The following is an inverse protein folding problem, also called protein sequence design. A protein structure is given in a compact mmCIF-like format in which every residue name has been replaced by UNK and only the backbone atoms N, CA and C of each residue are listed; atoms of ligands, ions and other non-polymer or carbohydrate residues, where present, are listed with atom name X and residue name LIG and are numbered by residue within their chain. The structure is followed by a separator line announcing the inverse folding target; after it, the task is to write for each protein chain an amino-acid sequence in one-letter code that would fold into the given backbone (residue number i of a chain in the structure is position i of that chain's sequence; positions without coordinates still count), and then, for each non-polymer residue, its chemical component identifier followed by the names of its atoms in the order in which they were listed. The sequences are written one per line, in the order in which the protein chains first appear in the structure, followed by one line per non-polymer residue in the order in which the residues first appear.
data_IF_531582531409
#
_entry.id   IF_531582531409
#
_cell.length_a   1.000
_cell.length_b   1.000
_cell.length_c   1.000
_cell.angle_alpha   90.00
_cell.angle_beta   90.00
_cell.angle_gamma   90.00
#
_symmetry.space_group_name_H-M   'P 1'
#
loop_
_entity.id
_entity.type
_entity.pdbx_description
1 polymer ?
#
# COMPACT_ATOMS: atom_id res chain seq x y z
N UNK A 1 68.11 -50.17 26.84
CA UNK A 1 66.97 -50.00 27.76
C UNK A 1 65.88 -49.74 26.60
N UNK A 2 65.51 -50.87 26.08
CA UNK A 2 64.26 -51.57 26.99
C UNK A 2 62.41 -50.48 26.05
N UNK A 3 62.23 -51.48 24.93
CA UNK A 3 61.49 -52.39 24.90
C UNK A 3 60.10 -51.96 25.81
N UNK A 4 59.15 -51.70 25.34
CA UNK A 4 57.79 -52.21 25.20
C UNK A 4 57.09 -51.93 24.79
N UNK A 5 56.39 -52.64 23.21
CA UNK A 5 54.63 -53.60 23.22
C UNK A 5 53.51 -52.21 22.57
N UNK A 6 52.91 -52.10 21.46
CA UNK A 6 53.11 -52.80 20.32
C UNK A 6 51.43 -54.02 21.51
N UNK A 7 50.43 -53.55 21.17
CA UNK A 7 49.41 -54.55 21.04
C UNK A 7 48.41 -53.76 19.94
N UNK A 8 47.55 -55.09 19.57
CA UNK A 8 46.05 -54.74 18.41
C UNK A 8 45.83 -54.05 17.22
N UNK A 9 46.97 -54.56 16.84
CA UNK A 9 46.21 -54.94 15.21
C UNK A 9 45.15 -55.12 14.93
N UNK A 10 43.97 -55.57 14.26
CA UNK A 10 43.05 -56.76 13.65
C UNK A 10 41.64 -56.27 15.30
N UNK A 11 40.69 -55.42 14.86
CA UNK A 11 39.61 -55.76 14.29
C UNK A 11 38.76 -54.06 13.48
N UNK A 12 37.76 -55.09 12.52
CA UNK A 12 36.91 -53.88 12.48
C UNK A 12 37.13 -53.05 10.80
N UNK A 13 37.69 -53.68 9.74
CA UNK A 13 37.06 -53.74 8.77
C UNK A 13 35.59 -54.25 8.57
N UNK A 14 34.46 -52.88 8.87
CA UNK A 14 33.12 -52.89 8.54
C UNK A 14 32.70 -51.74 9.03
N UNK A 15 31.46 -50.89 7.96
CA UNK A 15 31.28 -49.86 8.30
C UNK A 15 31.86 -48.38 8.16
N UNK A 16 32.64 -48.29 6.65
CA UNK A 16 32.74 -46.93 6.37
C UNK A 16 31.44 -46.85 5.21
N UNK A 17 30.56 -46.40 5.44
CA UNK A 17 29.48 -46.25 4.93
C UNK A 17 29.60 -44.80 4.91
N UNK A 18 29.67 -44.07 3.61
CA UNK A 18 29.67 -42.18 3.74
C UNK A 18 28.48 -42.41 3.92
N UNK A 19 27.88 -41.24 5.08
CA UNK A 19 26.88 -40.60 5.37
C UNK A 19 26.43 -40.20 3.55
N UNK A 20 25.61 -40.55 3.03
CA UNK A 20 24.79 -39.78 1.81
C UNK A 20 24.30 -38.77 2.36
N UNK A 21 23.97 -37.37 2.29
CA UNK A 21 23.79 -36.38 2.75
C UNK A 21 22.03 -36.49 2.51
N UNK A 22 21.24 -37.29 3.32
CA UNK A 22 19.58 -37.12 3.19
C UNK A 22 18.53 -36.41 2.46
N UNK A 23 18.81 -36.69 1.64
CA UNK A 23 18.31 -35.91 0.09
C UNK A 23 16.40 -35.93 0.84
N UNK A 24 15.79 -35.74 1.91
CA UNK A 24 14.60 -36.32 2.17
C UNK A 24 14.01 -35.83 3.29
N UNK A 25 14.35 -34.54 3.61
CA UNK A 25 13.45 -33.66 4.61
C UNK A 25 12.58 -32.55 4.29
N UNK A 26 12.08 -32.92 2.96
CA UNK A 26 10.90 -31.85 2.17
C UNK A 26 9.51 -33.22 1.42
N UNK A 27 8.95 -33.26 2.12
CA UNK A 27 7.93 -33.79 1.56
C UNK A 27 6.75 -32.36 0.62
N UNK A 28 7.27 -32.14 -0.40
CA UNK A 28 6.48 -30.83 -0.98
C UNK A 28 5.78 -31.88 -1.92
N UNK A 29 4.68 -31.90 -1.21
CA UNK A 29 3.32 -32.49 -1.58
C UNK A 29 2.48 -31.02 -2.58
N UNK A 30 2.73 -31.00 -4.05
CA UNK A 30 1.83 -29.83 -4.34
C UNK A 30 0.64 -30.46 -4.84
N UNK A 31 -0.11 -30.78 -3.82
CA UNK A 31 -2.21 -30.80 -3.82
C UNK A 31 -2.12 -29.37 -3.88
N UNK A 32 -3.74 -29.56 -4.99
CA UNK A 32 -3.88 -27.85 -5.04
C UNK A 32 -4.49 -26.70 -4.01
N UNK A 33 -4.47 -27.26 -2.66
CA UNK A 33 -5.18 -26.53 -1.51
C UNK A 33 -4.39 -27.29 -0.54
N UNK A 34 -2.61 -27.49 -0.18
CA UNK A 34 -2.38 -27.47 1.12
C UNK A 34 -1.64 -26.44 1.36
N UNK A 35 -1.57 -25.99 2.50
CA UNK A 35 -0.68 -25.36 3.05
C UNK A 35 0.94 -25.31 3.16
N UNK A 36 1.93 -24.71 3.13
CA UNK A 36 3.38 -24.97 2.82
C UNK A 36 3.62 -25.02 4.33
N UNK A 37 4.21 -26.48 4.97
CA UNK A 37 4.73 -26.65 6.34
C UNK A 37 5.92 -26.29 6.75
N UNK A 38 6.65 -25.52 7.65
CA UNK A 38 8.01 -25.35 7.64
C UNK A 38 7.88 -24.97 9.33
N UNK A 39 9.15 -25.18 9.64
CA UNK A 39 9.25 -25.49 11.03
C UNK A 39 9.65 -23.43 11.22
N UNK A 40 10.33 -22.77 10.44
CA UNK A 40 10.27 -21.22 10.30
C UNK A 40 10.06 -20.49 9.29
N UNK A 41 9.18 -19.58 9.20
CA UNK A 41 8.70 -18.69 7.66
C UNK A 41 9.44 -17.51 9.03
N UNK A 42 10.12 -16.23 7.77
CA UNK A 42 10.75 -15.08 8.03
C UNK A 42 9.67 -14.61 6.88
N UNK A 43 8.74 -13.96 6.93
CA UNK A 43 7.89 -12.73 6.49
C UNK A 43 8.44 -11.63 6.35
N UNK A 44 8.76 -11.08 5.21
CA UNK A 44 9.49 -9.43 5.09
C UNK A 44 8.28 -8.98 3.96
N UNK A 45 7.65 -7.64 5.40
CA UNK A 45 6.81 -6.66 4.77
C UNK A 45 7.07 -5.93 3.42
N UNK A 46 6.84 -5.83 2.39
CA UNK A 46 6.54 -4.36 1.41
C UNK A 46 6.71 -3.57 1.78
N UNK A 47 7.25 -2.29 1.25
CA UNK A 47 7.06 -0.92 0.90
C UNK A 47 6.45 -0.14 -0.36
N UNK A 48 8.13 -0.05 -0.98
CA UNK A 48 7.85 0.57 -2.09
C UNK A 48 8.91 -0.38 -3.41
N UNK A 49 8.82 0.39 -4.68
CA UNK A 49 9.89 -0.27 -6.01
C UNK A 49 9.76 0.75 -7.24
N UNK A 50 10.99 0.59 -7.42
CA UNK A 50 11.02 2.03 -9.05
C UNK A 50 10.25 1.39 -9.87
N UNK A 51 10.36 2.15 -10.78
CA UNK A 51 10.01 1.98 -12.54
C UNK A 51 10.69 0.94 -12.68
N UNK A 52 12.04 0.32 -12.47
CA UNK A 52 12.76 -0.79 -12.95
C UNK A 52 12.43 -1.99 -11.74
N UNK A 53 11.63 -2.24 -11.31
CA UNK A 53 10.97 -2.99 -10.07
C UNK A 53 12.10 -3.21 -8.82
N UNK A 54 12.93 -2.67 -8.74
CA UNK A 54 13.61 -3.11 -7.77
C UNK A 54 12.89 -2.07 -5.99
N UNK A 55 13.36 -2.82 -5.23
CA UNK A 55 12.54 -2.34 -4.01
C UNK A 55 13.45 -1.08 -3.43
N UNK A 56 12.65 -0.46 -2.65
CA UNK A 56 12.97 0.86 -2.43
C UNK A 56 14.23 0.59 -0.84
N UNK A 57 14.63 1.43 -0.62
CA UNK A 57 15.70 1.41 0.26
C UNK A 57 14.97 0.98 1.41
N UNK A 58 13.86 1.42 2.08
CA UNK A 58 13.00 0.49 3.00
C UNK A 58 12.98 -0.78 3.06
N UNK A 59 12.37 -1.20 2.01
CA UNK A 59 12.14 -2.30 1.59
C UNK A 59 13.82 -3.52 1.27
N UNK A 60 14.48 -2.77 1.18
CA UNK A 60 15.82 -3.54 0.93
C UNK A 60 16.68 -3.34 2.43
N UNK A 61 16.60 -2.25 3.31
CA UNK A 61 16.91 -2.83 4.42
C UNK A 61 16.16 -4.20 5.54
N UNK A 62 14.71 -4.00 5.01
CA UNK A 62 14.05 -5.56 5.55
C UNK A 62 14.39 -6.29 4.98
N UNK A 63 14.58 -6.30 3.50
CA UNK A 63 15.13 -7.58 3.31
C UNK A 63 16.55 -7.95 3.63
N UNK A 64 17.21 -7.28 4.07
CA UNK A 64 18.74 -7.76 4.33
C UNK A 64 18.82 -8.04 5.69
N UNK A 65 17.51 -7.61 6.88
CA UNK A 65 17.35 -8.34 7.83
C UNK A 65 17.23 -9.60 8.01
N UNK A 66 15.94 -9.85 6.98
CA UNK A 66 15.01 -10.96 6.87
C UNK A 66 16.00 -12.40 6.24
N UNK A 67 16.98 -11.88 5.55
CA UNK A 67 17.90 -12.64 4.57
C UNK A 67 18.77 -13.47 5.64
N UNK A 68 19.10 -12.27 6.89
CA UNK A 68 20.00 -12.48 7.78
C UNK A 68 19.72 -13.73 8.68
N UNK A 69 18.10 -13.51 8.70
CA UNK A 69 17.92 -14.75 9.73
C UNK A 69 17.23 -15.88 9.24
N UNK A 70 17.07 -15.88 7.64
CA UNK A 70 17.61 -16.20 6.51
C UNK A 70 18.53 -17.42 6.39
N UNK A 71 19.64 -16.95 6.19
CA UNK A 71 21.06 -17.73 6.33
C UNK A 71 21.60 -18.28 7.52
N UNK A 72 21.12 -17.62 8.87
CA UNK A 72 21.46 -18.14 9.85
C UNK A 72 20.54 -19.30 10.34
N UNK A 73 19.61 -19.74 10.17
CA UNK A 73 18.64 -20.68 10.12
C UNK A 73 18.28 -21.39 9.12
N UNK A 74 18.84 -22.78 9.00
CA UNK A 74 18.46 -23.77 7.66
C UNK A 74 17.25 -24.21 7.37
N UNK A 75 16.38 -24.28 8.24
CA UNK A 75 15.23 -24.52 8.57
C UNK A 75 14.11 -23.57 8.18
N UNK A 76 14.65 -22.10 8.19
CA UNK A 76 13.48 -21.07 7.85
C UNK A 76 13.68 -21.03 6.40
N UNK A 77 12.29 -20.49 5.95
CA UNK A 77 12.24 -20.24 4.73
C UNK A 77 12.09 -18.15 4.19
N UNK A 78 12.04 -17.93 3.58
CA UNK A 78 11.91 -16.21 3.62
C UNK A 78 10.30 -16.51 2.78
N UNK A 79 9.27 -15.36 3.43
CA UNK A 79 8.30 -15.37 2.72
C UNK A 79 8.25 -13.66 2.10
N UNK A 80 8.27 -13.35 0.31
CA UNK A 80 7.95 -11.97 0.18
C UNK A 80 6.70 -11.94 0.15
N UNK A 81 6.18 -10.43 0.26
CA UNK A 81 4.90 -10.11 0.00
C UNK A 81 4.61 -8.79 -0.36
N UNK A 82 3.43 -8.94 -1.48
CA UNK A 82 2.79 -7.56 -1.94
C UNK A 82 2.80 -7.79 -3.41
N UNK A 83 1.10 -6.61 -3.87
CA UNK A 83 0.72 -7.26 -5.12
C UNK A 83 1.43 -6.42 -6.11
N UNK A 84 0.87 -6.50 -7.52
CA UNK A 84 1.60 -5.43 -8.92
C UNK A 84 0.61 -4.60 -8.38
N UNK A 85 1.07 -3.60 -7.70
CA UNK A 85 0.50 -1.78 -7.81
C UNK A 85 1.01 -1.04 -8.60
N UNK A 86 2.15 -1.21 -8.92
CA UNK A 86 2.83 -0.50 -10.20
C UNK A 86 2.04 -0.95 -11.60
N UNK A 87 1.29 0.06 -12.36
CA UNK A 87 1.14 -0.23 -13.65
C UNK A 87 2.13 0.07 -14.94
N UNK A 88 2.73 0.69 -14.49
CA UNK A 88 3.98 0.56 -15.86
C UNK A 88 5.18 -0.68 -15.69
N UNK A 89 4.09 -1.62 -14.57
CA UNK A 89 5.92 -2.57 -14.93
C UNK A 89 4.86 -4.54 -14.63
N UNK A 90 4.46 -5.04 -15.37
CA UNK A 90 4.29 -6.35 -14.94
C UNK A 90 5.12 -7.02 -13.95
N UNK A 91 5.20 -6.39 -12.43
CA UNK A 91 5.68 -7.15 -11.85
C UNK A 91 5.50 -6.77 -10.40
N UNK A 92 4.87 -7.84 -9.59
CA UNK A 92 4.52 -7.40 -8.19
C UNK A 92 5.91 -7.10 -7.06
N UNK A 93 5.60 -6.11 -5.99
CA UNK A 93 6.21 -6.00 -4.94
C UNK A 93 7.18 -7.41 -4.12
N UNK A 94 5.86 -8.46 -4.33
CA UNK A 94 6.36 -9.41 -3.97
C UNK A 94 7.75 -10.25 -4.63
N UNK A 95 7.72 -10.32 -5.97
CA UNK A 95 8.39 -11.03 -6.87
C UNK A 95 9.69 -9.43 -7.47
N UNK A 96 9.49 -8.52 -6.99
CA UNK A 96 10.55 -7.71 -7.00
C UNK A 96 11.43 -7.88 -5.93
N UNK A 97 10.47 -8.49 -4.56
CA UNK A 97 11.60 -8.18 -3.32
C UNK A 97 12.81 -9.86 -3.70
N UNK A 98 11.26 -11.04 -3.98
CA UNK A 98 12.14 -11.63 -4.28
C UNK A 98 13.44 -12.03 -5.18
N UNK A 99 13.04 -11.23 -6.65
CA UNK A 99 14.64 -11.14 -7.24
C UNK A 99 15.54 -10.52 -6.62
N UNK A 100 15.52 -9.47 -5.74
CA UNK A 100 16.56 -8.81 -4.92
C UNK A 100 17.12 -9.89 -4.42
N UNK A 101 16.27 -10.70 -3.68
CA UNK A 101 17.06 -11.79 -2.45
C UNK A 101 17.86 -12.41 -3.16
N UNK A 102 17.73 -13.08 -4.83
CA UNK A 102 18.10 -14.21 -5.14
C UNK A 102 19.49 -13.26 -6.07
N UNK A 103 19.51 -12.54 -6.37
CA UNK A 103 20.15 -11.24 -6.96
C UNK A 103 21.45 -10.99 -6.23
N UNK A 104 21.15 -9.92 -4.85
CA UNK A 104 21.73 -9.14 -4.30
C UNK A 104 22.35 -9.46 -3.26
N UNK A 105 21.51 -10.85 -2.34
CA UNK A 105 21.69 -11.15 -1.50
C UNK A 105 22.13 -12.99 -1.06
N UNK A 106 22.03 -13.36 -2.64
CA UNK A 106 22.33 -14.67 -2.93
C UNK A 106 21.86 -15.66 -2.30
N UNK A 107 20.51 -15.31 -1.88
CA UNK A 107 19.65 -16.45 -1.45
C UNK A 107 19.23 -17.50 -2.01
N UNK A 108 18.96 -18.96 -1.83
CA UNK A 108 18.38 -20.09 -2.87
C UNK A 108 17.35 -19.29 -2.80
N UNK A 109 16.83 -19.47 -3.97
CA UNK A 109 15.77 -19.32 -4.87
C UNK A 109 14.14 -20.78 -4.26
N UNK A 110 15.08 -21.88 -3.97
CA UNK A 110 13.84 -22.78 -3.81
C UNK A 110 13.66 -22.35 -1.66
N UNK A 111 14.14 -21.52 -1.46
CA UNK A 111 13.84 -20.95 -0.09
C UNK A 111 13.25 -19.87 0.03
N UNK A 112 12.42 -19.48 -1.13
CA UNK A 112 11.70 -18.20 -1.17
C UNK A 112 10.50 -18.66 -1.70
N UNK A 113 9.28 -18.37 -0.89
CA UNK A 113 7.95 -18.51 -0.78
C UNK A 113 7.14 -16.85 -1.78
N UNK A 114 6.99 -17.24 -2.23
CA UNK A 114 6.08 -15.41 -3.06
C UNK A 114 4.95 -15.12 -3.14
N UNK A 115 4.28 -14.44 -2.51
CA UNK A 115 2.67 -13.93 -2.07
C UNK A 115 2.52 -12.51 -2.90
N UNK A 116 1.75 -12.74 -3.91
CA UNK A 116 1.87 -11.50 -4.73
C UNK A 116 0.62 -10.91 -4.65
N UNK A 117 -0.75 -11.18 -3.44
CA UNK A 117 -1.95 -11.19 -3.43
C UNK A 117 -1.85 -9.45 -2.35
N UNK A 118 -1.68 -9.62 -1.45
CA UNK A 118 -1.67 -8.85 -0.54
C UNK A 118 -1.78 -7.72 -0.78
N UNK A 119 -1.95 -6.45 -0.44
CA UNK A 119 -2.42 -5.00 -0.41
C UNK A 119 -1.65 -3.94 0.85
N UNK A 120 -1.81 -4.81 1.75
CA UNK A 120 -1.62 -4.37 3.02
C UNK A 120 -1.04 -5.27 4.40
N UNK A 121 -0.74 -4.42 5.57
CA UNK A 121 -0.65 -6.15 6.57
C UNK A 121 -1.27 -6.25 7.15
N UNK A 122 -3.10 -6.83 6.33
CA UNK A 122 -4.11 -7.31 7.19
C UNK A 122 -3.96 -8.24 6.16
N UNK A 123 -3.83 -8.20 4.63
CA UNK A 123 -3.79 -8.62 3.86
C UNK A 123 -2.12 -9.92 4.53
N UNK A 124 -1.01 -9.08 3.91
CA UNK A 124 -0.12 -9.97 4.36
C UNK A 124 -0.11 -11.34 5.70
N UNK A 125 -0.60 -10.65 6.61
CA UNK A 125 -0.59 -12.04 7.30
C UNK A 125 -2.33 -12.69 7.30
N UNK A 126 -3.17 -12.46 6.54
CA UNK A 126 -4.32 -13.20 5.75
C UNK A 126 -3.91 -14.48 4.70
N UNK A 127 -2.85 -13.68 3.86
CA UNK A 127 -2.43 -14.31 2.91
C UNK A 127 -1.48 -15.67 3.38
N UNK A 128 -0.50 -15.45 4.33
CA UNK A 128 0.33 -15.68 4.39
C UNK A 128 -0.55 -16.99 5.32
N UNK A 129 -1.13 -16.73 5.94
CA UNK A 129 -1.64 -17.97 6.80
C UNK A 129 -2.53 -19.07 5.98
N UNK A 130 -2.68 -18.25 5.27
CA UNK A 130 -3.96 -18.98 4.21
C UNK A 130 -2.54 -19.90 3.23
N UNK A 131 -1.31 -19.87 3.07
CA UNK A 131 -0.46 -20.71 2.23
C UNK A 131 0.86 -21.37 2.90
N UNK A 132 0.50 -20.48 4.44
CA UNK A 132 1.89 -20.90 4.91
C UNK A 132 1.71 -21.51 6.36
N UNK A 133 2.13 -22.22 6.83
CA UNK A 133 1.67 -22.81 8.42
C UNK A 133 3.36 -23.31 9.15
N UNK A 134 3.38 -22.71 9.76
CA UNK A 134 4.34 -22.64 10.89
C UNK A 134 4.99 -22.64 12.58
N UNK A 135 5.79 -23.23 13.05
CA UNK A 135 5.73 -23.31 14.29
C UNK A 135 6.19 -21.68 14.87
N UNK A 136 6.96 -20.89 13.90
CA UNK A 136 7.68 -20.16 14.28
C UNK A 136 7.34 -19.14 13.02
N UNK A 137 6.79 -18.17 13.38
CA UNK A 137 6.81 -16.69 12.11
C UNK A 137 7.74 -15.63 12.97
N UNK A 138 8.29 -15.41 12.06
CA UNK A 138 9.55 -13.79 12.27
C UNK A 138 8.89 -13.08 10.87
N UNK A 139 8.10 -11.66 11.16
CA UNK A 139 7.46 -10.81 10.54
C UNK A 139 8.57 -9.26 10.95
N UNK A 140 9.06 -9.29 9.82
CA UNK A 140 10.34 -7.97 8.99
C UNK A 140 9.61 -6.85 9.19
N UNK A 141 9.71 -5.71 9.67
CA UNK A 141 9.17 -4.97 9.00
C UNK A 141 9.83 -3.38 9.51
N UNK A 142 9.35 -2.45 8.93
CA UNK A 142 9.97 -1.06 10.06
C UNK A 142 9.47 -0.60 11.41
N UNK A 143 10.44 -0.14 11.72
CA UNK A 143 9.96 0.20 13.67
C UNK A 143 8.91 0.93 13.77
N UNK A 144 8.41 1.64 12.67
CA UNK A 144 7.15 2.44 12.75
C UNK A 144 6.05 1.50 12.87
N UNK A 145 6.22 0.26 11.71
CA UNK A 145 5.01 -0.53 11.76
C UNK A 145 4.72 -1.40 12.50
N UNK A 146 6.33 -2.08 13.62
CA UNK A 146 6.19 -3.00 14.05
C UNK A 146 5.12 -3.56 15.28
N UNK A 147 4.36 -2.81 15.88
CA UNK A 147 3.54 -3.15 17.06
C UNK A 147 2.20 -3.00 16.07
N UNK A 148 1.72 -2.56 15.08
CA UNK A 148 0.63 -2.83 13.95
C UNK A 148 0.50 -4.62 13.49
N UNK A 149 1.92 -4.91 12.94
CA UNK A 149 1.97 -6.17 12.47
C UNK A 149 1.89 -6.72 12.99
N UNK A 150 2.64 -6.64 14.82
CA UNK A 150 2.73 -7.76 15.95
C UNK A 150 0.99 -7.74 15.94
N UNK A 151 0.53 -6.56 16.32
CA UNK A 151 -1.42 -7.00 16.69
C UNK A 151 -2.10 -7.80 15.69
N UNK A 152 -2.14 -7.61 14.27
CA UNK A 152 -2.44 -8.01 13.26
C UNK A 152 -1.82 -9.95 13.24
N UNK A 153 -0.65 -9.71 13.30
CA UNK A 153 -0.24 -11.17 12.84
C UNK A 153 -0.82 -12.08 14.06
N UNK A 154 -0.34 -11.81 15.37
CA UNK A 154 -1.05 -12.52 16.51
C UNK A 154 -2.47 -12.79 16.72
N UNK A 155 -3.29 -11.65 15.71
CA UNK A 155 -4.74 -12.12 15.78
C UNK A 155 -5.12 -13.01 14.61
N UNK A 156 -4.31 -12.74 13.56
CA UNK A 156 -4.78 -13.62 12.09
C UNK A 156 -3.80 -15.46 13.05
N UNK A 157 -2.77 -15.08 13.53
CA UNK A 157 -2.20 -16.69 13.37
C UNK A 157 -2.86 -17.18 14.54
N UNK A 158 -3.35 -16.72 15.79
CA UNK A 158 -3.56 -17.09 16.99
C UNK A 158 -2.54 -17.16 18.25
N UNK A 159 -2.79 -17.78 19.49
CA UNK A 159 -1.88 -17.79 20.44
C UNK A 159 -0.81 -18.74 20.12
N UNK A 160 -1.25 -20.00 19.53
CA UNK A 160 -0.20 -21.24 19.44
C UNK A 160 1.02 -21.09 18.34
N UNK A 161 1.12 -20.06 17.93
CA UNK A 161 2.21 -19.65 16.84
C UNK A 161 3.69 -18.55 17.79
N UNK A 162 4.08 -19.15 17.70
CA UNK A 162 6.13 -18.17 18.26
C UNK A 162 5.62 -17.22 17.20
N UNK A 163 5.25 -15.74 17.60
CA UNK A 163 5.21 -15.05 16.67
C UNK A 163 6.56 -13.91 17.38
N UNK A 164 7.77 -13.60 16.39
CA UNK A 164 8.91 -11.96 16.96
C UNK A 164 8.53 -11.27 15.43
N UNK A 165 8.60 -10.00 15.82
CA UNK A 165 8.44 -8.88 15.01
C UNK A 165 9.57 -8.02 14.76
N UNK A 166 10.70 -7.44 14.40
CA UNK A 166 11.87 -7.12 13.34
C UNK A 166 11.11 -5.61 13.10
N UNK A 167 11.47 -4.70 13.35
CA UNK A 167 11.23 -3.18 12.76
C UNK A 167 12.88 -2.51 12.34
N UNK A 168 12.67 -1.93 11.56
CA UNK A 168 14.28 -1.62 11.14
C UNK A 168 13.90 -0.23 11.06
N UNK A 169 15.11 0.09 10.98
CA UNK A 169 14.84 2.05 10.68
C UNK A 169 14.92 2.96 11.96
N UNK A 170 15.12 4.03 11.82
CA UNK A 170 14.68 5.36 13.59
C UNK A 170 13.13 5.06 13.83
N UNK A 171 13.10 4.81 15.43
CA UNK A 171 12.10 5.49 16.20
C UNK A 171 11.05 5.90 15.47
N UNK A 172 9.40 5.81 15.74
CA UNK A 172 8.53 6.27 14.84
C UNK A 172 8.45 7.61 15.48
N UNK A 173 8.18 8.68 14.67
CA UNK A 173 7.69 10.07 15.01
C UNK A 173 6.45 10.15 15.75
N UNK A 174 6.17 11.20 16.47
CA UNK A 174 4.86 11.26 17.53
C UNK A 174 3.49 11.15 15.75
N UNK A 175 3.54 11.60 14.68
CA UNK A 175 3.25 11.66 13.73
C UNK A 175 2.63 10.37 13.01
N UNK A 176 3.62 9.63 12.80
CA UNK A 176 3.66 8.39 12.34
C UNK A 176 3.12 7.31 13.68
N UNK A 177 3.34 7.27 15.16
CA UNK A 177 2.59 7.13 16.19
C UNK A 177 1.05 7.02 16.07
N UNK A 178 0.28 8.48 15.90
CA UNK A 178 -1.13 8.74 15.91
C UNK A 178 -1.27 7.84 14.63
N UNK A 179 -0.87 8.07 13.23
CA UNK A 179 -1.30 6.99 12.76
C UNK A 179 -1.38 5.46 12.49
N UNK A 180 -0.46 5.19 13.21
CA UNK A 180 -0.44 3.93 13.13
C UNK A 180 -1.93 3.43 14.54
N UNK A 181 -1.91 4.27 15.51
CA UNK A 181 -3.07 4.09 16.50
C UNK A 181 -4.22 4.06 15.71
N UNK A 182 -4.56 4.75 14.85
CA UNK A 182 -5.90 4.90 13.96
C UNK A 182 -5.90 3.77 12.68
N UNK A 183 -4.94 3.07 12.18
CA UNK A 183 -5.25 2.01 11.71
C UNK A 183 -5.07 0.60 12.61
N UNK A 184 -4.66 0.95 13.55
CA UNK A 184 -5.02 -0.01 14.75
C UNK A 184 -6.58 -0.43 14.99
N UNK A 185 -7.03 1.14 15.35
CA UNK A 185 -8.81 1.21 15.58
C UNK A 185 -9.46 0.94 14.13
N UNK A 186 -8.85 1.16 13.01
CA UNK A 186 -9.71 0.71 11.80
C UNK A 186 -9.54 -0.74 11.77
N UNK A 187 -8.55 -0.95 12.23
CA UNK A 187 -8.50 -2.83 12.14
C UNK A 187 -9.46 -3.32 13.25
N UNK A 188 -9.17 -2.66 14.01
CA UNK A 188 -10.24 -3.51 15.67
C UNK A 188 -11.57 -3.65 15.26
N UNK A 189 -12.06 -2.34 14.51
CA UNK A 189 -13.73 -2.14 14.21
C UNK A 189 -14.12 -2.98 12.90
N UNK A 190 -12.87 -2.82 12.07
CA UNK A 190 -12.86 -4.24 11.01
C UNK A 190 -13.26 -5.71 11.46
N UNK A 191 -12.11 -6.22 12.57
CA UNK A 191 -12.53 -7.05 13.05
C UNK A 191 -13.55 -7.52 14.17
N UNK A 192 -14.57 -6.78 14.70
CA UNK A 192 -15.20 -6.63 16.00
C UNK A 192 -15.55 -7.93 15.88
N UNK A 193 -16.00 -8.64 17.03
CA UNK A 193 -16.93 -9.71 17.03
C UNK A 193 -15.91 -11.13 16.85
N UNK A 194 -15.10 -11.33 15.89
CA UNK A 194 -13.86 -12.51 15.70
C UNK A 194 -13.19 -12.47 16.62
N UNK A 195 -13.17 -13.36 17.09
CA UNK A 195 -12.28 -14.45 18.01
C UNK A 195 -10.42 -14.64 17.35
N UNK A 196 -9.12 -14.07 17.73
CA UNK A 196 -8.11 -13.92 17.54
C UNK A 196 -7.75 -15.56 17.02
N UNK A 197 -7.44 -16.19 16.21
CA UNK A 197 -7.19 -17.09 15.62
C UNK A 197 -8.31 -18.16 14.61
N UNK A 198 -9.63 -17.35 14.80
CA UNK A 198 -10.31 -17.72 13.90
C UNK A 198 -10.10 -17.75 12.15
N UNK A 199 -9.26 -18.44 11.65
CA UNK A 199 -8.90 -18.19 10.55
C UNK A 199 -10.05 -17.78 9.67
N UNK A 200 -10.94 -19.06 9.81
CA UNK A 200 -12.34 -18.65 8.63
C UNK A 200 -13.57 -18.16 8.52
N UNK A 201 -13.38 -16.98 9.96
CA UNK A 201 -14.25 -16.02 10.29
C UNK A 201 -13.62 -15.07 9.50
N UNK A 202 -12.20 -14.45 10.11
CA UNK A 202 -11.04 -13.68 9.42
C UNK A 202 -10.95 -13.45 8.18
N UNK A 203 -10.82 -14.48 7.22
CA UNK A 203 -11.08 -14.65 6.01
C UNK A 203 -12.47 -14.64 5.27
N UNK A 204 -13.39 -14.51 5.86
CA UNK A 204 -14.76 -14.23 5.45
C UNK A 204 -15.12 -12.63 5.87
N UNK A 205 -14.30 -12.53 6.78
CA UNK A 205 -14.89 -10.50 7.04
C UNK A 205 -13.47 -9.93 6.18
N UNK A 206 -12.52 -10.61 6.10
CA UNK A 206 -11.37 -10.04 4.82
C UNK A 206 -12.16 -9.48 3.77
N UNK A 207 -12.91 -10.76 3.37
CA UNK A 207 -13.65 -10.90 1.93
C UNK A 207 -14.65 -10.18 1.99
N UNK A 208 -15.37 -9.50 3.10
CA UNK A 208 -16.72 -9.03 2.93
C UNK A 208 -16.72 -7.69 3.49
N UNK A 209 -15.81 -7.20 4.51
CA UNK A 209 -15.89 -5.76 4.88
C UNK A 209 -14.96 -5.37 4.82
N UNK A 210 -13.32 -5.90 4.74
CA UNK A 210 -11.92 -4.60 4.57
C UNK A 210 -11.97 -4.60 3.34
N UNK A 211 -11.62 -3.02 3.44
CA UNK A 211 -11.48 -2.27 1.49
C UNK A 211 -10.87 -2.68 0.30
N UNK A 212 -9.73 -3.51 0.83
CA UNK A 212 -9.10 -4.12 -0.28
C UNK A 212 -9.43 -5.11 -1.05
N UNK A 213 -10.05 -6.06 -0.25
CA UNK A 213 -10.44 -7.46 -0.32
C UNK A 213 -12.14 -7.93 -0.46
N UNK A 214 -12.79 -6.97 0.02
CA UNK A 214 -14.46 -6.90 -0.52
C UNK A 214 -14.52 -6.68 -1.43
N UNK A 215 -15.62 -7.66 -1.89
CA UNK A 215 -15.68 -8.17 -3.73
C UNK A 215 -15.90 -6.95 -4.87
N UNK A 216 -15.00 -5.81 -4.78
CA UNK A 216 -15.13 -5.39 -6.02
C UNK A 216 -13.27 -5.48 -6.28
N UNK A 217 -12.82 -6.16 -6.65
CA UNK A 217 -11.43 -6.16 -7.57
C UNK A 217 -11.77 -6.76 -9.01
N UNK A 218 -13.14 -6.66 -9.67
CA UNK A 218 -13.04 -6.34 -11.03
C UNK A 218 -12.92 -4.82 -11.66
N UNK A 219 -12.12 -4.92 -12.28
CA UNK A 219 -11.84 -3.48 -13.48
C UNK A 219 -12.77 -2.97 -13.86
N UNK A 220 -13.47 -4.10 -14.16
CA UNK A 220 -15.25 -3.87 -14.79
C UNK A 220 -16.29 -3.24 -13.85
N UNK A 221 -16.00 -3.34 -12.61
CA UNK A 221 -17.24 -2.55 -11.63
C UNK A 221 -17.01 -1.43 -11.24
N UNK A 222 -16.23 -0.76 -11.96
CA UNK A 222 -15.95 0.95 -11.57
C UNK A 222 -17.23 1.60 -12.31
N UNK A 223 -18.42 0.77 -12.93
CA UNK A 223 -19.02 1.57 -13.50
C UNK A 223 -20.66 1.73 -13.00
N UNK A 224 -20.50 1.39 -11.77
CA UNK A 224 -21.74 1.43 -10.43
C UNK A 224 -20.90 2.13 -9.43
N UNK A 225 -21.37 4.14 -9.18
CA UNK A 225 -21.11 4.08 -7.93
C UNK A 225 -21.85 4.44 -6.51
N UNK A 226 -21.95 4.02 -5.87
CA UNK A 226 -22.44 4.13 -4.78
C UNK A 226 -21.84 4.79 -3.64
N UNK A 227 -21.81 5.85 -2.68
CA UNK A 227 -21.60 6.83 -2.05
C UNK A 227 -20.87 6.67 -1.28
N UNK A 228 -21.00 5.33 -0.49
CA UNK A 228 -21.05 4.63 0.71
C UNK A 228 -19.12 4.85 1.35
N UNK A 229 -18.29 5.06 0.39
CA UNK A 229 -16.82 4.58 0.67
C UNK A 229 -15.96 5.68 0.85
N UNK A 230 -16.60 7.16 0.24
CA UNK A 230 -15.73 8.28 -0.04
C UNK A 230 -15.67 8.85 1.04
N UNK A 231 -14.06 9.42 1.07
CA UNK A 231 -13.81 9.99 2.03
C UNK A 231 -12.45 11.04 2.37
N UNK A 232 -12.05 12.06 3.13
CA UNK A 232 -11.35 12.89 2.31
C UNK A 232 -10.44 13.32 3.66
N UNK A 233 -9.38 13.92 3.80
CA UNK A 233 -8.18 14.20 4.58
C UNK A 233 -7.57 15.45 4.01
N UNK A 234 -6.90 16.44 4.85
CA UNK A 234 -5.67 17.03 4.44
C UNK A 234 -4.49 16.44 3.82
N UNK A 235 -3.57 17.33 2.04
CA UNK A 235 -3.05 16.79 2.02
C UNK A 235 -1.74 16.83 2.82
N UNK A 236 -0.75 15.91 2.98
CA UNK A 236 0.79 16.03 3.71
C UNK A 236 1.81 16.34 2.48
N UNK A 237 3.21 16.52 3.25
CA UNK A 237 3.90 16.57 2.65
C UNK A 237 4.21 14.82 1.48
N UNK A 238 4.19 13.90 2.04
CA UNK A 238 3.66 12.10 1.87
C UNK A 238 2.99 12.13 0.65
N UNK A 239 2.22 13.28 -0.01
CA UNK A 239 1.24 12.74 -1.20
C UNK A 239 2.08 13.36 -2.12
N UNK A 240 3.26 13.89 -1.73
CA UNK A 240 3.90 14.54 -3.83
C UNK A 240 4.10 13.76 -4.34
N UNK A 241 4.64 12.55 -4.01
CA UNK A 241 5.07 11.79 -5.32
C UNK A 241 3.54 11.18 -6.04
N UNK A 242 2.44 11.06 -5.46
CA UNK A 242 1.26 10.66 -6.07
C UNK A 242 0.70 12.01 -6.84
N UNK A 243 0.58 12.96 -6.04
CA UNK A 243 0.31 14.20 -7.22
C UNK A 243 1.11 14.63 -7.93
N UNK A 244 2.39 14.38 -7.97
CA UNK A 244 3.08 14.36 -9.05
C UNK A 244 2.82 13.47 -10.47
N UNK A 245 2.71 12.64 -9.96
CA UNK A 245 2.22 11.01 -10.62
C UNK A 245 0.76 11.74 -11.28
N UNK A 246 -0.33 11.30 -11.07
CA UNK A 246 -1.37 11.83 -11.33
C UNK A 246 -0.84 13.54 -12.29
N UNK A 247 -0.32 14.78 -12.01
CA UNK A 247 -0.48 15.80 -12.75
C UNK A 247 0.49 15.98 -13.73
N UNK A 248 1.49 14.91 -13.88
CA UNK A 248 1.86 14.58 -15.41
C UNK A 248 1.35 13.26 -16.36
N UNK A 249 0.41 12.59 -15.89
CA UNK A 249 -0.40 11.55 -16.35
C UNK A 249 -1.06 12.58 -17.66
N UNK A 250 -0.40 11.78 -19.00
CA UNK A 250 -0.24 12.31 -20.02
C UNK A 250 -1.54 13.11 -20.57
N UNK A 251 -2.73 12.56 -20.06
CA UNK A 251 -4.31 13.14 -20.06
C UNK A 251 -4.48 13.75 -19.49
N UNK A 252 -4.01 14.14 -18.55
CA UNK A 252 -4.12 15.60 -17.32
C UNK A 252 -3.52 16.73 -17.90
N UNK A 253 -2.03 16.45 -18.64
CA UNK A 253 -1.09 17.48 -18.89
C UNK A 253 -1.26 18.08 -20.16
N UNK A 254 -2.68 17.02 -21.20
CA UNK A 254 -3.21 17.81 -22.25
C UNK A 254 -4.33 18.47 -22.26
N UNK A 255 -4.92 18.27 -20.52
CA UNK A 255 -6.42 18.93 -20.61
C UNK A 255 -5.89 20.23 -19.14
N UNK A 256 -4.59 20.45 -18.67
CA UNK A 256 -4.13 20.95 -17.64
C UNK A 256 -4.05 22.77 -18.18
N UNK A 257 -3.83 24.02 -17.82
CA UNK A 257 -3.55 25.06 -17.65
C UNK A 257 -2.34 25.29 -18.16
N UNK A 258 -1.03 24.69 -17.44
CA UNK A 258 0.11 24.11 -17.27
C UNK A 258 0.39 22.94 -18.01
N UNK A 259 0.76 22.61 -19.42
CA UNK A 259 0.65 21.02 -20.16
C UNK A 259 2.16 20.52 -20.12
N UNK A 260 2.82 21.19 -19.19
CA UNK A 260 4.58 20.96 -19.46
C UNK A 260 4.75 19.96 -18.16
N UNK A 261 6.00 18.67 -18.25
CA UNK A 261 6.24 17.95 -17.51
C UNK A 261 6.92 18.84 -16.15
N UNK A 262 6.08 18.09 -14.96
CA UNK A 262 6.78 18.87 -13.89
C UNK A 262 7.63 18.28 -13.06
N UNK A 263 8.69 18.35 -12.72
CA UNK A 263 10.23 18.17 -11.87
C UNK A 263 9.57 17.53 -11.03
N UNK A 264 10.01 16.64 -9.70
CA UNK A 264 9.74 15.97 -8.73
C UNK A 264 10.34 17.49 -7.78
N UNK A 265 11.47 17.58 -8.03
CA UNK A 265 12.07 19.68 -6.88
C UNK A 265 11.00 20.43 -7.45
N UNK A 266 10.28 20.45 -8.97
CA UNK A 266 9.26 22.00 -8.82
C UNK A 266 8.49 21.50 -7.96
N UNK A 267 7.78 20.42 -8.01
CA UNK A 267 6.55 19.78 -7.49
C UNK A 267 6.67 19.81 -5.59
N UNK A 268 7.54 19.23 -5.79
CA UNK A 268 8.32 19.37 -3.79
C UNK A 268 7.62 21.05 -3.68
N UNK A 269 8.87 21.91 -4.17
CA UNK A 269 8.76 23.38 -3.96
C UNK A 269 7.40 23.61 -3.89
N UNK A 270 5.96 23.51 -4.85
CA UNK A 270 5.29 23.98 -4.91
C UNK A 270 4.32 23.64 -4.12
N UNK A 271 4.29 21.99 -3.34
CA UNK A 271 3.60 21.85 -2.51
C UNK A 271 3.80 21.84 -0.94
N UNK A 272 4.99 21.92 -0.88
CA UNK A 272 5.40 22.86 0.11
C UNK A 272 4.93 24.37 0.83
N UNK A 273 5.27 25.24 -0.41
CA UNK A 273 4.28 26.03 -0.11
C UNK A 273 3.07 26.25 -0.29
N UNK A 274 2.36 25.63 -0.72
CA UNK A 274 1.12 25.47 -1.18
C UNK A 274 0.39 24.70 0.90
N UNK A 275 0.86 23.86 1.31
CA UNK A 275 0.81 23.62 2.77
C UNK A 275 1.40 24.58 3.64
N UNK A 276 2.25 25.54 3.19
CA UNK A 276 2.47 26.85 4.20
C UNK A 276 1.38 27.80 3.63
N UNK A 277 0.44 27.72 2.88
CA UNK A 277 -0.23 29.01 2.54
C UNK A 277 -1.85 28.97 3.95
N UNK A 278 -2.03 29.90 4.37
CA UNK A 278 -3.41 29.59 5.02
C UNK A 278 -4.61 29.64 4.17
N UNK A 279 -4.74 30.38 3.49
CA UNK A 279 -5.30 30.60 2.16
C UNK A 279 -5.71 29.69 1.37
N UNK A 280 -4.87 28.53 1.11
CA UNK A 280 -5.39 26.98 0.50
C UNK A 280 -5.51 25.82 1.25
N UNK A 281 -6.83 25.34 0.76
CA UNK A 281 -7.18 23.78 1.25
C UNK A 281 -6.44 23.14 0.32
N UNK A 282 -6.06 21.98 0.39
CA UNK A 282 -5.81 20.73 -0.12
C UNK A 282 -6.06 19.03 0.50
N UNK A 283 -7.33 18.60 -0.22
CA UNK A 283 -7.71 17.83 0.48
C UNK A 283 -7.66 16.09 -0.57
N UNK A 284 -6.78 15.36 -0.10
CA UNK A 284 -6.96 14.05 -1.06
C UNK A 284 -8.07 13.12 -0.41
N UNK A 285 -8.55 12.60 -1.51
CA UNK A 285 -9.82 11.73 -1.53
C UNK A 285 -9.54 10.09 -1.62
N UNK A 286 -10.17 9.56 -0.60
CA UNK A 286 -10.29 8.16 -0.69
C UNK A 286 -11.14 7.65 -0.82
N UNK A 287 -10.98 6.47 -1.78
CA UNK A 287 -12.60 5.49 -1.79
C UNK A 287 -12.24 4.35 -1.05
N UNK A 288 -12.62 4.42 0.09
CA UNK A 288 -11.38 3.08 1.03
C UNK A 288 -10.63 3.42 1.76
N UNK A 289 -9.23 2.95 1.27
CA UNK A 289 -8.13 3.47 1.34
C UNK A 289 -7.32 3.62 0.02
N UNK A 290 -7.70 3.55 -1.09
CA UNK A 290 -7.15 3.88 -2.46
C UNK A 290 -7.14 5.70 -2.44
N UNK A 291 -6.22 6.15 -3.01
CA UNK A 291 -6.31 7.59 -2.96
C UNK A 291 -6.97 8.02 -4.44
N UNK A 292 -8.36 8.36 -4.76
CA UNK A 292 -8.77 8.33 -5.52
C UNK A 292 -8.62 9.90 -6.53
N UNK A 293 -8.24 11.02 -5.50
CA UNK A 293 -8.20 11.81 -6.37
C UNK A 293 -7.28 13.23 -5.30
N UNK A 294 -7.60 14.80 -5.53
CA UNK A 294 -7.30 15.81 -4.73
C UNK A 294 -7.90 16.47 -5.60
N UNK A 295 -8.47 16.98 -3.84
CA UNK A 295 -9.17 19.00 -4.37
C UNK A 295 -8.81 20.03 -3.50
N UNK A 296 -8.02 20.96 -4.26
CA UNK A 296 -8.09 21.85 -4.10
C UNK A 296 -8.91 23.34 -4.07
N UNK A 297 -8.56 23.93 -3.27
CA UNK A 297 -9.71 25.15 -2.61
C UNK A 297 -8.68 26.41 -2.64
N UNK A 298 -8.76 27.49 -3.65
CA UNK A 298 -7.88 28.63 -3.30
C UNK A 298 -8.49 29.91 -2.55
N UNK A 299 -8.98 30.07 -1.17
CA UNK A 299 -10.01 31.11 -0.69
C UNK A 299 -9.13 32.36 -1.06
N UNK A 300 -9.72 33.15 -1.87
CA UNK A 300 -9.09 34.72 -1.97
C UNK A 300 -9.48 35.41 -0.25
N UNK A 301 -8.32 36.40 -0.64
CA UNK A 301 -8.37 37.13 1.45
C UNK A 301 -10.05 37.96 1.78
N UNK A 302 -10.74 38.11 0.17
CA UNK A 302 -11.94 39.10 0.41
C UNK A 302 -13.12 38.22 0.78
N UNK A 303 -13.06 36.69 0.95
CA UNK A 303 -13.89 35.73 1.16
C UNK A 303 -15.33 35.76 0.04
N UNK A 304 -15.17 36.33 -1.18
CA UNK A 304 -16.59 36.10 -1.93
C UNK A 304 -16.30 34.99 -3.00
N UNK A 305 -14.62 35.19 -3.08
CA UNK A 305 -15.08 33.67 -4.26
C UNK A 305 -13.79 33.36 -4.35
N UNK A 306 -14.57 31.77 -3.69
CA UNK A 306 -13.13 30.79 -3.98
C UNK A 306 -12.54 29.99 -5.51
N UNK A 307 -11.44 29.80 -6.01
CA UNK A 307 -11.24 28.92 -6.88
C UNK A 307 -10.92 27.31 -6.80
N UNK A 308 -11.88 26.44 -7.39
CA UNK A 308 -11.76 25.04 -7.03
C UNK A 308 -11.11 24.33 -8.07
N UNK A 309 -9.98 23.69 -8.24
CA UNK A 309 -9.56 22.85 -8.90
C UNK A 309 -9.15 21.06 -8.23
N UNK A 310 -9.95 20.54 -9.17
CA UNK A 310 -10.39 19.20 -9.30
C UNK A 310 -9.08 18.11 -10.19
N UNK A 311 -8.83 16.95 -9.18
CA UNK A 311 -7.71 16.15 -10.07
C UNK A 311 -7.36 14.71 -9.56
N UNK A 312 -7.99 14.07 -10.58
CA UNK A 312 -8.45 12.75 -10.18
C UNK A 312 -7.10 11.47 -10.68
N UNK A 313 -6.57 10.56 -9.84
CA UNK A 313 -6.36 9.61 -10.62
C UNK A 313 -6.88 9.08 -11.77
N UNK A 314 -5.98 9.36 -13.04
CA UNK A 314 -6.68 8.31 -14.24
C UNK A 314 -7.28 6.80 -14.12
N UNK A 315 -6.41 6.64 -13.35
CA UNK A 315 -7.69 5.03 -13.40
C UNK A 315 -8.86 4.81 -12.96
N UNK A 316 -9.66 6.24 -12.06
CA UNK A 316 -10.75 6.25 -11.62
C UNK A 316 -11.71 7.17 -12.67
N UNK A 317 -11.15 7.66 -13.82
CA UNK A 317 -11.96 8.92 -14.70
C UNK A 317 -12.52 7.65 -15.13
N UNK A 318 -13.77 8.69 -15.42
CA UNK A 318 -14.96 8.08 -16.17
C UNK A 318 -15.92 7.19 -15.26
N UNK A 319 -15.38 7.39 -14.26
CA UNK A 319 -16.42 6.39 -13.60
C UNK A 319 -17.91 7.21 -12.40
N UNK A 320 -18.09 8.10 -12.64
CA UNK A 320 -19.05 8.91 -12.26
C UNK A 320 -18.68 9.66 -11.01
N UNK A 321 -16.85 9.47 -10.15
CA UNK A 321 -16.52 9.90 -8.68
C UNK A 321 -15.97 10.99 -8.73
N UNK A 322 -16.29 11.69 -9.49
CA UNK A 322 -16.07 13.35 -9.93
C UNK A 322 -16.71 14.34 -9.44
N UNK A 323 -17.86 13.66 -8.91
CA UNK A 323 -19.00 14.59 -8.73
C UNK A 323 -19.55 14.75 -7.19
N UNK A 324 -19.86 12.80 -6.97
CA UNK A 324 -19.29 12.85 -5.42
C UNK A 324 -18.04 13.30 -4.84
N UNK A 325 -16.74 13.23 -5.14
CA UNK A 325 -15.65 14.05 -4.38
C UNK A 325 -15.76 15.42 -4.58
N UNK A 326 -16.26 16.41 -5.78
CA UNK A 326 -16.24 17.77 -5.35
C UNK A 326 -17.35 18.05 -4.82
N UNK A 327 -18.59 17.01 -4.35
CA UNK A 327 -19.50 17.98 -3.36
C UNK A 327 -19.14 17.42 -2.09
N UNK A 328 -18.39 16.21 -1.55
CA UNK A 328 -17.79 15.96 -0.66
C UNK A 328 -17.00 16.90 -0.05
N UNK A 329 -16.20 17.39 -1.01
CA UNK A 329 -15.06 18.83 -0.65
C UNK A 329 -15.11 20.08 -0.40
N UNK A 330 -16.63 20.15 -1.19
CA UNK A 330 -17.60 21.59 -0.81
C UNK A 330 -17.95 21.57 0.48
N UNK A 331 -18.56 20.54 0.94
CA UNK A 331 -18.92 20.09 2.56
C UNK A 331 -18.01 20.03 3.40
N UNK A 332 -17.05 19.27 3.42
CA UNK A 332 -15.40 19.57 4.05
C UNK A 332 -15.23 20.89 4.54
N UNK A 333 -15.15 21.61 3.29
CA UNK A 333 -14.76 22.96 3.26
C UNK A 333 -15.20 23.70 4.04
N UNK A 334 -16.64 23.37 4.16
CA UNK A 334 -17.69 24.74 4.75
C UNK A 334 -18.26 25.83 3.58
N UNK A 335 -17.50 25.24 2.13
CA UNK A 335 -18.05 25.87 1.14
C UNK A 335 -19.35 26.18 0.55
N UNK A 336 -20.57 25.59 1.17
CA UNK A 336 -21.75 25.04 0.49
C UNK A 336 -22.24 26.87 0.26
N UNK A 337 -22.31 27.76 0.81
CA UNK A 337 -22.55 28.66 0.79
C UNK A 337 -21.59 30.02 0.07
N UNK A 338 -20.57 29.94 -0.62
CA UNK A 338 -19.15 30.39 -0.85
C UNK A 338 -19.55 30.31 -2.60
N UNK A 339 -19.62 31.10 -3.40
CA UNK A 339 -19.76 31.65 -4.61
C UNK A 339 -18.06 30.66 -4.94
N UNK A 340 -18.12 30.11 -5.76
CA UNK A 340 -16.82 28.58 -6.32
C UNK A 340 -16.68 29.38 -7.99
N UNK A 341 -15.65 29.42 -8.36
CA UNK A 341 -15.19 29.78 -9.06
C UNK A 341 -14.11 28.05 -9.83
N UNK A 342 -14.39 27.85 -11.23
CA UNK A 342 -13.33 26.58 -11.55
C UNK A 342 -12.60 27.55 -12.97
N UNK A 343 -11.70 27.06 -13.53
CA UNK A 343 -11.14 27.28 -14.49
C UNK A 343 -10.40 25.76 -15.67
N UNK A 344 -10.65 25.84 -16.57
CA UNK A 344 -10.60 24.68 -17.31
C UNK A 344 -10.28 25.46 -18.83
N UNK A 345 -9.42 24.71 -19.74
CA UNK A 345 -9.61 24.67 -20.98
C UNK A 345 -10.95 24.30 -21.74
N UNK A 346 -10.92 25.24 -23.01
CA UNK A 346 -12.06 24.53 -23.61
C UNK A 346 -12.23 23.18 -24.18
N UNK A 347 -11.10 22.48 -24.29
CA UNK A 347 -11.13 21.07 -24.46
C UNK A 347 -11.48 20.88 -24.06
N UNK A 348 -11.44 21.05 -22.48
CA UNK A 348 -11.54 19.74 -21.31
C UNK A 348 -13.23 19.53 -21.05
N UNK A 349 -14.14 18.75 -22.31
CA UNK A 349 -15.13 19.30 -22.21
C UNK A 349 -15.91 18.13 -20.91
N UNK A 350 -14.80 16.97 -20.26
CA UNK A 350 -15.74 16.14 -19.38
C UNK A 350 -15.29 17.28 -17.94
N UNK A 351 -14.18 18.06 -17.95
CA UNK A 351 -14.19 19.07 -16.53
C UNK A 351 -15.47 19.86 -16.63
N UNK A 352 -15.57 20.08 -17.81
CA UNK A 352 -17.01 21.70 -18.42
C UNK A 352 -17.73 21.12 -17.97
N UNK A 353 -18.17 19.64 -18.27
CA UNK A 353 -19.71 18.77 -18.20
C UNK A 353 -20.13 18.61 -16.84
N UNK A 354 -18.80 18.20 -15.74
CA UNK A 354 -18.68 17.88 -13.97
C UNK A 354 -19.61 19.22 -13.46
N UNK A 355 -18.74 20.33 -13.56
CA UNK A 355 -18.79 21.50 -12.87
C UNK A 355 -20.57 21.92 -13.70
N UNK A 356 -20.42 21.97 -14.78
CA UNK A 356 -22.38 22.35 -15.25
C UNK A 356 -22.84 21.48 -14.08
N UNK A 357 -22.86 20.12 -14.34
CA UNK A 357 -23.50 19.33 -13.44
C UNK A 357 -23.65 19.52 -12.22
N UNK A 358 -23.22 20.15 -11.54
CA UNK A 358 -23.08 20.74 -10.05
C UNK A 358 -23.49 21.95 -9.86
N UNK A 359 -24.45 22.86 -11.15
CA UNK A 359 -24.98 24.25 -11.03
C UNK A 359 -23.98 25.47 -11.40
N UNK A 360 -22.65 24.82 -11.95
CA UNK A 360 -21.64 26.21 -12.42
C UNK A 360 -22.26 26.45 -13.88
N UNK A 361 -22.40 27.51 -13.98
CA UNK A 361 -22.46 28.69 -15.49
C UNK A 361 -20.96 28.68 -15.78
N UNK A 362 -20.69 28.07 -17.16
CA UNK A 362 -19.81 28.33 -17.75
C UNK A 362 -19.75 29.44 -18.88
N UNK A 363 -19.03 30.53 -18.82
CA UNK A 363 -18.54 31.13 -19.87
C UNK A 363 -17.20 30.83 -20.49
N UNK A 364 -16.85 31.30 -21.80
CA UNK A 364 -15.87 30.71 -22.56
C UNK A 364 -15.43 32.47 -22.59
N UNK A 365 -13.87 32.14 -22.31
CA UNK A 365 -13.13 33.71 -22.81
C UNK A 365 -11.91 33.50 -23.22
N UNK A 366 -11.55 32.69 -24.69
CA UNK A 366 -10.75 32.83 -25.47
C UNK A 366 -10.37 30.91 -25.60
N UNK A 367 -9.34 30.86 -25.19
CA UNK A 367 -8.89 29.13 -24.71
C UNK A 367 -9.44 29.03 -23.53
N UNK A 368 -9.76 29.49 -22.80
CA UNK A 368 -10.54 29.29 -21.29
C UNK A 368 -11.95 28.86 -20.63
N UNK A 369 -12.47 28.25 -20.48
CA UNK A 369 -13.95 28.58 -19.70
C UNK A 369 -13.78 28.64 -18.47
N UNK A 370 -14.45 29.71 -18.13
CA UNK A 370 -14.33 30.06 -16.48
C UNK A 370 -16.02 29.53 -16.06
N UNK A 371 -15.86 28.46 -14.50
CA UNK A 371 -17.31 28.26 -14.26
C UNK A 371 -17.36 28.82 -13.06
N UNK A 372 -18.62 29.16 -12.87
CA UNK A 372 -19.09 30.06 -11.64
C UNK A 372 -19.90 29.12 -11.32
N UNK A 373 -20.44 28.78 -9.96
CA UNK A 373 -21.33 28.90 -8.80
C UNK A 373 -21.14 30.17 -8.03
N UNK A 374 -22.67 30.82 -8.27
CA UNK A 374 -23.02 31.85 -6.88
C UNK A 374 -23.84 31.23 -6.18
N UNK A 375 -23.15 31.14 -4.94
CA UNK A 375 -24.03 30.78 -3.44
C UNK A 375 -25.44 31.39 -3.94
N UNK A 376 -26.62 31.18 -3.77
CA UNK A 376 -27.52 31.35 -3.03
C UNK A 376 -27.73 32.30 -2.10
N UNK A 377 -27.97 33.77 -2.24
CA UNK A 377 -28.26 34.19 -0.79
C UNK A 377 -29.26 33.49 0.01
N UNK A 378 -29.01 33.42 1.57
CA UNK A 378 -29.90 32.68 2.36
C UNK A 378 -30.63 34.13 2.28
N UNK A 379 -31.75 34.21 1.93
CA UNK A 379 -32.80 34.79 2.59
C UNK A 379 -32.99 34.72 4.68
N UNK A 380 -32.78 35.42 5.19
CA UNK A 380 -33.04 35.95 6.30
C UNK A 380 -33.82 35.55 7.45
#
# INVERSE_FOLDING_TARGET
MLERLSALSTLLTRFWLPIQPNDSIWHMTKARNERFVVDHAVIVLGHEMNHEGEPDLIGRSRLLLASDIVRSDPRSILVTSGWAYRKDIDLSLAASMKRSAVRDLELDQKRIHCLAKSKDTVGDAVFFAEAVRAEKVTVVTSTFHQKRAERIFRFVLGADVVLDVLGTGQSPTPKQKANENQSLGVFRDTFDGIASGDFDAIRGRLKSAHPFYNGTLDVRALKRPGDRRLSCRPATFEDVKQLLEWRNAPEVRSASVEGEEISLATHSTWLRKSLSNPDRIILIFHNGIIRVGMVRFDCAEAQTLTTVSILLDPAVRGTGLAKSILKHAVSYAELQNHDLKAVARKENLPSIALFEGLGFEARTEGEFVELRRIALANDS
#
